data_IF_074648780656
#
_entry.id   IF_074648780656
#
_cell.length_a   1.000
_cell.length_b   1.000
_cell.length_c   1.000
_cell.angle_alpha   90.00
_cell.angle_beta   90.00
_cell.angle_gamma   90.00
#
_symmetry.space_group_name_H-M   'P 1'
#
loop_
_entity.id
_entity.type
_entity.pdbx_description
1 polymer ?
#
# COMPACT_ATOMS: atom_id res chain seq x y z
N UNK A 1 4.80 -7.69 -13.55
CA UNK A 1 5.09 -7.58 -12.41
C UNK A 1 4.52 -6.68 -11.56
N UNK A 2 4.14 -6.80 -10.13
CA UNK A 2 3.32 -5.95 -9.56
C UNK A 2 4.17 -4.51 -9.10
N UNK A 3 3.61 -3.21 -8.71
CA UNK A 3 4.21 -2.63 -7.97
C UNK A 3 4.83 -2.88 -6.53
N UNK A 4 5.77 -3.97 -6.77
CA UNK A 4 6.85 -4.62 -5.56
C UNK A 4 7.78 -3.61 -5.02
N UNK A 5 8.26 -3.89 -4.23
CA UNK A 5 9.58 -3.43 -3.20
C UNK A 5 10.94 -3.31 -4.52
N UNK A 6 10.81 -4.12 -5.12
CA UNK A 6 11.75 -4.02 -6.23
C UNK A 6 11.98 -2.65 -7.08
N UNK A 7 10.34 -1.83 -7.39
CA UNK A 7 10.36 -0.68 -8.16
C UNK A 7 11.09 0.45 -7.32
N UNK A 8 11.51 0.41 -5.97
CA UNK A 8 12.43 1.53 -5.25
C UNK A 8 13.88 1.08 -5.10
N UNK A 9 14.42 -0.17 -5.43
CA UNK A 9 15.42 -0.40 -5.48
C UNK A 9 15.97 -0.25 -6.87
N UNK A 10 15.23 -0.49 -7.97
CA UNK A 10 15.78 -0.85 -9.06
C UNK A 10 16.03 1.02 -9.59
N UNK A 11 15.28 1.97 -8.92
CA UNK A 11 15.34 3.79 -8.62
C UNK A 11 17.30 3.57 -8.89
N UNK A 12 17.69 3.46 -9.65
CA UNK A 12 19.41 3.67 -9.70
C UNK A 12 19.72 5.16 -10.23
N UNK A 13 18.50 6.03 -10.64
CA UNK A 13 18.80 7.20 -10.65
C UNK A 13 18.06 7.76 -9.91
N UNK A 14 17.40 7.71 -8.87
CA UNK A 14 17.00 8.87 -7.84
C UNK A 14 16.86 8.16 -6.31
N UNK A 15 17.40 9.20 -5.89
CA UNK A 15 18.34 8.95 -4.30
C UNK A 15 17.05 9.67 -3.55
N UNK A 16 15.82 8.33 -3.53
CA UNK A 16 14.84 8.59 -2.79
C UNK A 16 14.88 8.13 -1.11
N UNK A 17 14.91 8.73 0.07
CA UNK A 17 15.30 8.16 1.06
C UNK A 17 13.74 8.19 2.01
N UNK A 18 12.68 8.68 1.55
CA UNK A 18 11.56 8.81 2.32
C UNK A 18 10.33 8.59 1.37
N UNK A 19 9.48 7.80 1.82
CA UNK A 19 8.59 7.78 1.59
C UNK A 19 6.54 8.49 2.22
N UNK A 20 6.19 9.35 1.51
CA UNK A 20 5.02 9.18 2.35
C UNK A 20 3.80 8.99 2.31
N UNK A 21 3.24 8.03 2.38
CA UNK A 21 1.28 7.86 2.30
C UNK A 21 0.58 8.75 2.91
N UNK A 22 -0.26 9.17 2.50
CA UNK A 22 -1.94 9.42 3.24
C UNK A 22 -2.74 8.04 3.08
N UNK A 23 -3.38 7.72 4.24
CA UNK A 23 -4.02 6.76 4.82
C UNK A 23 -4.98 7.32 5.58
N UNK A 24 -6.09 7.35 4.89
CA UNK A 24 -7.87 7.81 5.67
C UNK A 24 -8.25 6.58 6.96
N UNK A 25 -7.90 5.31 6.42
CA UNK A 25 -8.58 3.95 6.88
C UNK A 25 -8.99 4.27 8.55
N UNK A 26 -8.29 4.81 9.57
CA UNK A 26 -8.33 5.23 11.09
C UNK A 26 -9.66 6.24 10.97
N UNK A 27 -9.22 7.17 10.25
CA UNK A 27 -10.30 8.51 10.53
C UNK A 27 -11.58 8.69 10.01
N UNK A 28 -11.82 8.00 8.50
CA UNK A 28 -12.77 7.83 7.98
C UNK A 28 -12.41 8.65 6.85
N UNK A 29 -11.08 9.59 6.86
CA UNK A 29 -10.76 10.51 5.48
C UNK A 29 -10.61 9.76 4.43
N UNK A 30 -11.75 10.16 3.44
CA UNK A 30 -11.96 9.68 2.33
C UNK A 30 -10.88 9.86 0.58
N UNK A 31 -9.88 11.01 1.22
CA UNK A 31 -8.97 11.49 0.26
C UNK A 31 -8.05 11.08 0.27
N UNK A 32 -7.72 10.11 0.82
CA UNK A 32 -6.45 9.14 0.87
C UNK A 32 -5.93 8.98 -0.07
N UNK A 33 -4.91 7.63 -0.41
CA UNK A 33 -3.85 7.42 -1.29
C UNK A 33 -4.50 6.18 -2.27
N UNK A 34 -4.84 5.45 -1.19
CA UNK A 34 -5.83 4.19 -1.75
C UNK A 34 -7.42 5.08 -2.52
N UNK A 35 -7.68 5.60 -2.61
CA UNK A 35 -8.99 6.11 -3.19
C UNK A 35 -8.33 6.71 -4.54
N UNK A 36 -6.92 7.22 -4.45
CA UNK A 36 -6.27 7.78 -5.78
C UNK A 36 -5.44 6.77 -6.45
N UNK A 37 -5.73 5.35 -6.09
CA UNK A 37 -4.80 4.50 -6.15
C UNK A 37 -5.38 4.44 -7.37
N UNK A 38 -6.05 4.20 -8.11
CA UNK A 38 -6.60 3.31 -9.81
C UNK A 38 -5.65 4.66 -10.84
N UNK A 39 -6.04 5.92 -10.37
CA UNK A 39 -4.83 6.81 -10.92
C UNK A 39 -3.92 6.71 -11.33
N UNK A 40 -3.04 6.74 -10.56
CA UNK A 40 -1.47 5.98 -10.34
C UNK A 40 -1.41 5.17 -11.63
N UNK A 41 -1.89 3.92 -10.75
CA UNK A 41 -1.87 2.36 -11.67
C UNK A 41 -1.73 2.95 -12.73
N UNK A 42 -2.89 3.85 -13.78
CA UNK A 42 -3.06 4.15 -14.79
C UNK A 42 -2.31 5.35 -15.83
N UNK A 43 -1.70 6.23 -14.76
CA UNK A 43 -0.09 6.71 -15.06
C UNK A 43 0.70 6.08 -15.24
N UNK A 44 1.14 5.41 -14.54
CA UNK A 44 2.44 4.52 -14.20
C UNK A 44 2.03 3.84 -15.75
N UNK A 45 1.34 2.54 -15.83
CA UNK A 45 0.45 1.68 -16.96
C UNK A 45 0.59 2.44 -18.15
N UNK A 46 0.52 3.97 -18.16
CA UNK A 46 0.46 4.69 -19.59
C UNK A 46 2.12 5.01 -20.31
N UNK A 47 3.42 4.47 -19.39
CA UNK A 47 5.02 4.79 -19.96
C UNK A 47 5.26 3.33 -20.35
N UNK A 48 6.46 3.55 -21.29
CA UNK A 48 7.20 1.90 -21.78
C UNK A 48 7.61 1.25 -20.90
N UNK A 49 8.25 1.79 -19.92
CA UNK A 49 8.82 0.93 -18.67
C UNK A 49 7.55 0.74 -17.46
N UNK A 50 6.42 0.82 -17.73
CA UNK A 50 5.42 0.68 -16.94
C UNK A 50 3.96 0.21 -17.42
N UNK A 51 4.29 -0.63 -18.61
CA UNK A 51 3.74 -0.98 -19.93
C UNK A 51 2.98 -2.62 -19.03
N UNK A 52 3.83 -3.60 -18.32
CA UNK A 52 3.72 -4.23 -17.27
C UNK A 52 2.60 -4.32 -16.72
N UNK A 53 2.35 -2.86 -15.67
CA UNK A 53 1.41 -2.52 -14.80
C UNK A 53 -0.27 -2.63 -15.60
N UNK A 54 -0.79 -2.82 -15.24
CA UNK A 54 -2.29 -3.62 -15.74
C UNK A 54 -3.71 -3.62 -15.18
N UNK A 55 -4.31 -2.23 -14.75
CA UNK A 55 -5.21 -1.48 -14.09
C UNK A 55 -6.21 -2.76 -14.01
N UNK A 56 -6.91 -3.66 -14.75
CA UNK A 56 -7.31 -4.87 -14.64
C UNK A 56 -7.02 -5.83 -13.38
N UNK A 57 -6.04 -5.93 -13.49
CA UNK A 57 -5.25 -7.00 -12.29
C UNK A 57 -5.54 -6.75 -11.03
N UNK A 58 -5.96 -5.64 -10.54
CA UNK A 58 -5.90 -4.91 -9.35
C UNK A 58 -7.43 -5.15 -8.63
N UNK A 59 -8.48 -5.54 -9.88
CA UNK A 59 -9.43 -5.63 -9.48
C UNK A 59 -9.77 -6.79 -9.14
N UNK A 60 -11.02 -7.29 -8.38
CA UNK A 60 -11.59 -8.65 -8.00
C UNK A 60 -11.62 -9.06 -9.19
N UNK A 61 -12.08 -10.76 -9.13
CA UNK A 61 -12.75 -11.57 -9.84
C UNK A 61 -14.40 -10.63 -10.15
N UNK A 62 -14.71 -10.69 -9.70
CA UNK A 62 -16.40 -9.36 -9.74
C UNK A 62 -16.52 -8.61 -10.64
N UNK A 63 -15.25 -7.97 -10.90
CA UNK A 63 -14.62 -6.68 -11.34
C UNK A 63 -14.65 -5.07 -10.52
N UNK A 64 -14.67 -5.61 -8.90
CA UNK A 64 -15.11 -4.87 -7.91
C UNK A 64 -13.38 -4.01 -7.18
N UNK A 65 -12.86 -3.40 -7.45
CA UNK A 65 -12.00 -2.90 -6.62
C UNK A 65 -11.83 -2.86 -4.79
N UNK A 66 -11.55 -3.97 -4.31
CA UNK A 66 -11.68 -3.94 -2.76
C UNK A 66 -10.68 -4.66 -2.38
N UNK A 67 -10.63 -4.28 -1.09
CA UNK A 67 -9.46 -4.00 0.17
C UNK A 67 -9.42 -5.14 1.04
N UNK A 68 -10.41 -6.08 1.00
CA UNK A 68 -10.54 -7.07 2.14
C UNK A 68 -9.92 -8.54 1.08
N UNK A 69 -10.70 -9.31 1.90
CA UNK A 69 -10.19 -11.21 1.03
C UNK A 69 -10.79 -11.20 -0.04
N UNK A 70 -11.14 -10.81 -1.20
CA UNK A 70 -11.96 -11.22 -2.24
C UNK A 70 -10.84 -9.90 -2.78
N UNK A 71 -10.31 -9.15 -2.28
CA UNK A 71 -9.57 -8.40 -3.22
C UNK A 71 -8.20 -8.79 -4.41
N UNK A 72 -8.15 -8.37 -5.47
CA UNK A 72 -6.88 -8.90 -6.53
C UNK A 72 -6.01 -9.59 -5.30
N UNK A 73 -5.17 -9.89 -5.80
CA UNK A 73 -3.74 -10.47 -5.35
C UNK A 73 -2.49 -9.94 -5.60
N UNK A 74 -2.63 -9.27 -6.53
CA UNK A 74 -1.97 -7.82 -7.44
C UNK A 74 -2.20 -6.98 -6.15
N UNK A 75 -3.08 -6.41 -5.97
CA UNK A 75 -3.67 -4.68 -4.84
C UNK A 75 -2.92 -5.88 -3.45
N UNK A 76 -3.70 -6.85 -3.31
CA UNK A 76 -3.48 -7.26 -1.54
C UNK A 76 -1.69 -7.26 -1.35
N UNK A 77 -0.85 -7.26 -2.55
CA UNK A 77 0.62 -7.39 -2.66
C UNK A 77 0.64 -6.11 -3.01
N UNK A 78 1.00 -5.35 -3.29
CA UNK A 78 1.10 -4.07 -4.04
C UNK A 78 1.82 -3.21 -3.12
N UNK A 79 2.93 -2.27 -3.40
CA UNK A 79 3.67 -1.67 -2.27
C UNK A 79 2.69 -0.55 -1.60
N UNK A 80 1.75 -0.05 -1.94
CA UNK A 80 0.67 0.96 -1.86
C UNK A 80 -0.10 0.57 -0.33
N UNK A 81 -0.37 -0.48 -0.82
CA UNK A 81 -1.11 -1.73 0.09
C UNK A 81 -0.74 -1.78 1.36
N UNK A 82 0.23 -2.01 1.27
CA UNK A 82 1.50 -2.80 2.33
C UNK A 82 2.23 -1.25 2.97
N UNK A 83 2.23 -0.17 2.22
CA UNK A 83 2.51 1.38 3.27
C UNK A 83 1.37 1.34 3.97
N UNK A 84 0.19 1.32 3.10
CA UNK A 84 -0.82 2.38 3.95
C UNK A 84 -1.63 1.10 5.35
N UNK A 85 -1.29 -0.10 5.09
CA UNK A 85 -1.99 -0.75 6.16
C UNK A 85 -1.29 -1.85 7.04
N UNK A 86 0.55 -1.13 6.65
CA UNK A 86 1.26 -1.70 7.65
C UNK A 86 1.29 -1.72 9.22
N UNK A 87 0.68 -3.09 9.77
CA UNK A 87 0.55 -3.34 11.19
C UNK A 87 -0.89 -2.15 11.25
N UNK A 88 -2.02 -2.52 10.57
CA UNK A 88 -3.37 -1.83 10.63
C UNK A 88 -4.14 -3.07 11.14
N UNK A 89 -3.62 -4.38 10.41
CA UNK A 89 -4.39 -5.66 11.07
C UNK A 89 -5.08 -5.88 12.35
N UNK A 90 -4.52 -5.40 13.10
CA UNK A 90 -3.74 -5.75 14.61
C UNK A 90 -5.19 -4.43 15.38
N UNK A 91 -5.35 -3.22 15.09
CA UNK A 91 -5.87 -2.13 15.51
C UNK A 91 -7.53 -2.26 15.30
N UNK A 92 -8.15 -2.10 16.43
CA UNK A 92 -9.19 -1.95 16.45
C UNK A 92 -9.99 -0.22 16.08
N UNK A 93 -10.83 -0.22 14.94
CA UNK A 93 -10.85 1.36 14.56
C UNK A 93 -12.15 1.32 14.80
N UNK A 94 -13.09 0.63 15.00
CA UNK A 94 -14.54 0.93 14.87
C UNK A 94 -15.46 -0.22 15.91
N UNK A 95 -15.88 0.50 17.46
CA UNK A 95 -16.68 -0.62 18.20
C UNK A 95 -17.55 -1.77 17.57
N UNK A 96 -17.41 -2.72 18.16
CA UNK A 96 -17.94 -4.27 17.26
C UNK A 96 -17.40 -4.43 15.82
N UNK A 97 -16.80 -3.92 15.50
CA UNK A 97 -15.87 -4.21 13.87
C UNK A 97 -14.89 -5.11 14.33
N UNK A 98 -14.36 -6.19 13.43
CA UNK A 98 -12.99 -6.73 13.88
C UNK A 98 -11.98 -5.75 13.58
N UNK A 99 -11.08 -6.47 14.26
CA UNK A 99 -10.00 -5.41 13.96
C UNK A 99 -9.18 -5.32 12.41
N UNK A 100 -8.40 -4.15 12.44
CA UNK A 100 -8.10 -4.02 10.79
C UNK A 100 -9.47 -3.68 10.03
N UNK A 101 -10.23 -3.04 10.52
CA UNK A 101 -11.21 -2.45 9.75
C UNK A 101 -11.12 -1.48 9.30
N UNK A 102 -11.32 -0.72 7.85
CA UNK A 102 -10.72 0.17 7.10
C UNK A 102 -12.47 1.03 6.93
N UNK A 103 -12.66 2.65 7.86
CA UNK A 103 -13.84 3.15 7.78
C UNK A 103 -14.14 3.85 6.70
N UNK A 104 -13.33 4.04 6.18
CA UNK A 104 -13.66 4.61 4.12
C UNK A 104 -14.22 3.09 3.55
N UNK A 105 -13.49 2.34 3.31
CA UNK A 105 -14.56 0.78 2.68
C UNK A 105 -15.25 0.61 3.26
N UNK A 106 -15.29 0.20 4.29
CA UNK A 106 -16.33 -0.29 5.35
C UNK A 106 -15.69 -1.70 5.20
N UNK A 107 -14.75 -2.05 5.44
CA UNK A 107 -14.48 -3.62 5.11
C UNK A 107 -13.21 -3.77 5.82
N UNK A 108 -13.12 -4.96 6.53
CA UNK A 108 -11.65 -6.01 6.93
C UNK A 108 -11.02 -6.27 6.17
N UNK A 109 -9.98 -5.53 6.12
CA UNK A 109 -8.52 -5.64 5.49
C UNK A 109 -7.91 -7.41 5.14
N UNK A 110 -7.96 -7.57 3.49
CA UNK A 110 -7.73 -8.50 2.95
C UNK A 110 -6.19 -9.48 3.50
N UNK A 111 -5.31 -8.68 4.17
CA UNK A 111 -3.81 -9.51 4.23
C UNK A 111 -3.42 -8.57 5.89
N UNK A 112 -3.31 -9.24 7.05
CA UNK A 112 -3.26 -8.69 8.49
C UNK A 112 -1.77 -8.89 8.62
N UNK A 113 -1.34 -9.28 8.19
CA UNK A 113 0.09 -10.16 8.76
C UNK A 113 1.27 -10.22 7.38
N UNK A 114 1.89 -8.98 7.67
CA UNK A 114 3.15 -8.65 6.45
C UNK A 114 4.03 -7.91 6.78
N UNK A 115 5.01 -7.91 6.23
CA UNK A 115 6.52 -7.30 6.96
C UNK A 115 6.57 -6.58 5.83
N UNK A 116 7.58 -5.56 5.79
CA UNK A 116 8.23 -4.56 4.81
C UNK A 116 9.64 -4.55 4.83
N UNK A 117 10.08 -5.70 3.58
CA UNK A 117 11.03 -5.93 3.20
C UNK A 117 12.19 -4.80 2.61
N UNK A 118 11.81 -3.83 1.91
CA UNK A 118 12.76 -2.69 1.62
C UNK A 118 12.57 -1.49 2.23
N UNK A 119 11.14 -1.25 2.97
CA UNK A 119 10.94 -0.08 4.20
C UNK A 119 11.30 -0.09 5.24
N UNK A 120 11.35 0.47 5.98
CA UNK A 120 10.98 1.16 7.56
C UNK A 120 9.78 1.57 7.80
N UNK A 121 9.18 1.59 9.02
CA UNK A 121 7.92 2.57 9.27
C UNK A 121 8.91 3.89 10.16
N UNK A 122 9.13 5.43 9.26
CA UNK A 122 9.86 6.34 10.20
C UNK A 122 9.06 7.29 11.31
N UNK A 123 7.85 7.50 10.42
CA UNK A 123 7.08 8.25 11.43
C UNK A 123 5.41 7.78 11.09
N UNK A 124 4.36 7.54 12.22
CA UNK A 124 3.19 7.37 11.75
C UNK A 124 2.25 8.83 12.72
N UNK A 125 1.43 9.36 12.31
CA UNK A 125 1.06 10.23 12.69
C UNK A 125 0.09 9.64 13.99
N UNK A 126 -0.63 10.63 15.08
CA UNK A 126 -1.46 10.26 16.12
C UNK A 126 -3.08 9.06 15.34
N UNK A 127 -3.31 10.07 14.44
CA UNK A 127 -4.69 9.62 13.89
C UNK A 127 -4.42 8.53 12.55
N UNK A 128 -3.27 8.00 12.39
CA UNK A 128 -2.64 7.31 11.24
C UNK A 128 -3.15 8.00 9.46
N UNK A 129 -2.80 9.49 9.91
CA UNK A 129 -3.70 9.89 8.38
C UNK A 129 -2.12 10.04 7.42
N UNK A 130 -1.06 10.43 8.50
CA UNK A 130 -0.03 10.39 7.48
C UNK A 130 0.89 9.53 8.19
N UNK A 131 1.85 8.84 6.67
CA UNK A 131 2.30 7.82 7.34
C UNK A 131 3.71 8.02 6.56
N UNK A 132 5.24 7.97 7.31
CA UNK A 132 6.60 8.17 6.31
C UNK A 132 6.88 7.20 6.44
N UNK A 133 8.04 6.45 5.67
CA UNK A 133 8.24 5.02 6.00
C UNK A 133 9.75 5.77 5.29
N UNK A 134 10.88 5.24 5.68
CA UNK A 134 12.13 5.24 5.06
C UNK A 134 12.51 4.18 4.02
N UNK A 135 13.63 4.43 3.26
CA UNK A 135 13.83 3.31 2.51
C UNK A 135 15.26 2.46 3.10
N UNK A 136 15.19 1.36 2.65
CA UNK A 136 16.09 0.67 3.72
C UNK A 136 17.61 0.58 2.57
N UNK A 137 18.91 0.63 3.61
CA UNK A 137 20.14 0.61 2.61
C UNK A 137 20.26 -0.71 2.41
N UNK A 138 20.57 -1.07 1.17
CA UNK A 138 20.80 -2.40 0.20
C UNK A 138 21.53 -3.23 1.35
N UNK A 139 21.12 -4.52 1.45
CA UNK A 139 21.79 -5.43 2.51
C UNK A 139 23.38 -5.24 2.01
N UNK A 140 24.11 -4.96 3.26
CA UNK A 140 25.73 -5.35 3.24
C UNK A 140 26.31 -6.67 2.53
N UNK A 141 26.50 -6.54 1.16
CA UNK A 141 26.74 -7.40 0.77
C UNK A 141 28.54 -7.92 1.65
N UNK A 142 28.22 -8.30 2.54
CA UNK A 142 29.39 -8.87 3.52
C UNK A 142 29.73 -10.18 2.63
N UNK A 143 31.02 -10.05 1.98
CA UNK A 143 31.62 -11.50 1.43
C UNK A 143 31.30 -12.15 1.26
#
# INVERSE_FOLDING_TARGET
MPLGGESIRDNEGTDVDYVLVIFGGLTGYSSDDINKFLWMVRIGGSTDRGAHIREKEYYAANGEFRVDKEGSPTLLNCLMYKMCYYRFGQMYTEGGKAQGYDRVRAAEIGNKDFELDVLEEAYTTEHWLVRIYKVKDLPNRGV
#
